data_IF_620206311215
#
_entry.id   IF_620206311215
#
_cell.length_a   1.000
_cell.length_b   1.000
_cell.length_c   1.000
_cell.angle_alpha   90.00
_cell.angle_beta   90.00
_cell.angle_gamma   90.00
#
_symmetry.space_group_name_H-M   'P 1'
#
loop_
_entity.id
_entity.type
_entity.pdbx_description
1 polymer ?
#
# COMPACT_ATOMS: atom_id res chain seq x y z
N UNK A 1 10.08 -26.16 -2.33
CA UNK A 1 9.59 -26.59 -4.06
C UNK A 1 9.87 -25.40 -5.59
N UNK A 2 11.25 -25.61 -5.75
CA UNK A 2 11.11 -24.40 -7.00
C UNK A 2 10.48 -24.57 -8.00
N UNK A 3 9.95 -24.13 -8.02
CA UNK A 3 8.69 -24.03 -9.48
C UNK A 3 9.82 -23.07 -10.67
N UNK A 4 10.23 -24.00 -11.80
CA UNK A 4 11.15 -23.12 -12.59
C UNK A 4 10.65 -22.75 -14.23
N UNK A 5 9.51 -23.62 -14.19
CA UNK A 5 8.74 -23.55 -15.59
C UNK A 5 7.26 -23.22 -15.78
N UNK A 6 6.98 -22.89 -14.95
CA UNK A 6 5.74 -22.11 -14.98
C UNK A 6 5.46 -20.57 -15.01
N UNK A 7 4.58 -20.43 -16.08
CA UNK A 7 4.45 -19.02 -16.84
C UNK A 7 3.08 -18.67 -16.30
N UNK A 8 3.06 -18.10 -15.27
CA UNK A 8 1.94 -17.61 -15.02
C UNK A 8 1.90 -15.98 -14.07
N UNK A 9 0.55 -15.17 -14.61
CA UNK A 9 0.82 -14.25 -14.40
C UNK A 9 -0.50 -14.15 -12.48
N UNK A 10 -0.01 -13.76 -11.91
CA UNK A 10 -1.28 -13.81 -10.56
C UNK A 10 -1.73 -12.61 -10.42
N UNK A 11 -2.87 -12.22 -9.98
CA UNK A 11 -3.02 -10.79 -10.22
C UNK A 11 -4.54 -10.89 -8.82
N UNK A 12 -4.95 -9.64 -8.56
CA UNK A 12 -5.99 -9.54 -7.17
C UNK A 12 -5.12 -10.43 -5.67
N UNK A 13 -6.67 -10.42 -5.13
CA UNK A 13 -5.79 -11.42 -4.05
C UNK A 13 -5.15 -12.56 -3.34
N UNK A 14 -4.65 -13.38 -4.34
CA UNK A 14 -3.67 -13.99 -4.68
C UNK A 14 -2.22 -13.81 -5.22
N UNK A 15 -2.49 -11.91 -5.71
CA UNK A 15 -1.19 -11.82 -5.67
C UNK A 15 -0.64 -10.65 -4.54
N UNK A 16 -1.84 -10.96 -3.35
CA UNK A 16 -1.61 -10.20 -2.22
C UNK A 16 -1.74 -8.12 -2.51
N UNK A 17 -2.63 -8.44 -3.81
CA UNK A 17 -2.76 -7.20 -4.39
C UNK A 17 -4.36 -6.06 -3.46
N UNK A 18 -3.97 -6.46 -2.38
CA UNK A 18 -5.11 -6.04 -1.27
C UNK A 18 -4.44 -4.74 -0.71
N UNK A 19 -5.49 -3.48 -0.46
CA UNK A 19 -4.58 -2.69 0.39
C UNK A 19 -5.07 -3.06 2.41
N UNK A 20 -3.51 -3.38 2.27
CA UNK A 20 -3.25 -3.80 4.09
C UNK A 20 -4.16 -2.48 4.85
N UNK A 21 -4.67 -1.41 5.02
CA UNK A 21 -5.24 -0.65 6.00
C UNK A 21 -6.73 -0.51 5.40
N UNK A 22 -7.22 -0.89 4.60
CA UNK A 22 -8.97 -1.37 4.32
C UNK A 22 -9.47 -2.62 4.02
N UNK A 23 -8.20 -3.50 3.74
CA UNK A 23 -8.60 -4.94 3.04
C UNK A 23 -8.96 -4.66 1.30
N UNK A 24 -9.76 -3.58 0.86
CA UNK A 24 -10.22 -3.84 -0.44
C UNK A 24 -8.95 -4.15 -1.24
N UNK A 25 -9.24 -4.67 -2.06
CA UNK A 25 -8.26 -5.18 -3.66
C UNK A 25 -9.09 -5.00 -5.12
N UNK A 26 -10.76 -4.49 -4.97
CA UNK A 26 -11.00 -4.22 -6.39
C UNK A 26 -9.89 -2.99 -7.22
N UNK A 27 -9.93 -2.18 -7.02
CA UNK A 27 -8.82 -1.26 -7.94
C UNK A 27 -7.84 -1.93 -8.32
N UNK A 28 -6.84 -2.26 -7.34
CA UNK A 28 -5.03 -2.87 -7.33
C UNK A 28 -5.55 -4.40 -7.91
N UNK A 29 -6.33 -4.59 -7.84
CA UNK A 29 -6.84 -6.17 -8.43
C UNK A 29 -7.03 -5.46 -10.44
N UNK A 30 -8.13 -5.00 -10.36
CA UNK A 30 -8.08 -4.82 -11.69
C UNK A 30 -6.98 -3.55 -12.59
N UNK A 31 -6.60 -2.77 -11.86
CA UNK A 31 -4.86 -2.24 -12.48
C UNK A 31 -3.97 -3.28 -12.55
N UNK A 32 -3.74 -4.36 -11.95
CA UNK A 32 -2.88 -5.54 -12.22
C UNK A 32 -3.70 -6.32 -13.04
N UNK A 33 -4.95 -6.91 -13.54
CA UNK A 33 -5.43 -7.39 -13.99
C UNK A 33 -5.25 -6.71 -15.59
N UNK A 34 -5.51 -5.45 -15.91
CA UNK A 34 -5.25 -4.96 -17.10
C UNK A 34 -3.77 -5.17 -17.45
N UNK A 35 -2.81 -4.88 -16.44
CA UNK A 35 -1.65 -4.65 -16.84
C UNK A 35 -0.99 -6.31 -17.13
N UNK A 36 -1.45 -7.18 -16.78
CA UNK A 36 -1.50 -9.01 -16.88
C UNK A 36 -1.98 -9.14 -18.05
N UNK A 37 -3.02 -8.48 -18.88
CA UNK A 37 -3.69 -9.33 -19.82
C UNK A 37 -2.97 -8.33 -20.75
N UNK A 38 -2.32 -7.05 -21.13
CA UNK A 38 -1.76 -6.73 -22.12
C UNK A 38 -0.28 -7.22 -22.04
N UNK A 39 0.40 -7.55 -20.84
CA UNK A 39 1.63 -8.66 -21.00
C UNK A 39 1.42 -9.79 -21.78
N UNK A 40 0.21 -10.39 -21.48
CA UNK A 40 0.44 -12.30 -21.80
C UNK A 40 -0.41 -11.61 -23.25
N UNK A 41 -1.25 -10.66 -23.74
CA UNK A 41 -1.40 -10.33 -25.23
C UNK A 41 -0.06 -9.74 -25.73
N UNK A 42 0.68 -9.16 -25.60
CA UNK A 42 2.33 -9.16 -25.69
C UNK A 42 3.23 -10.38 -26.19
N UNK A 43 2.93 -11.18 -25.24
CA UNK A 43 3.80 -12.54 -25.29
C UNK A 43 3.23 -13.10 -26.11
N UNK A 44 1.72 -13.38 -26.51
CA UNK A 44 1.44 -14.16 -27.69
C UNK A 44 1.53 -14.01 -29.14
N UNK A 45 1.55 -12.41 -29.09
CA UNK A 45 1.64 -11.84 -30.65
C UNK A 45 3.18 -11.99 -30.72
N UNK A 46 4.22 -12.65 -29.97
CA UNK A 46 5.60 -12.49 -29.92
C UNK A 46 5.72 -13.93 -30.24
N UNK A 47 5.06 -15.12 -29.54
CA UNK A 47 5.40 -16.42 -29.32
C UNK A 47 6.07 -16.57 -28.23
N UNK A 48 6.59 -15.30 -26.86
CA UNK A 48 7.40 -15.26 -25.95
C UNK A 48 6.98 -15.29 -24.71
N UNK A 49 6.67 -17.05 -24.24
CA UNK A 49 6.44 -16.75 -22.59
C UNK A 49 7.42 -17.33 -21.72
N UNK A 50 8.91 -16.77 -22.04
CA UNK A 50 10.03 -16.92 -21.34
C UNK A 50 9.94 -15.95 -19.79
N UNK A 51 9.82 -16.74 -18.78
CA UNK A 51 9.75 -16.22 -17.15
C UNK A 51 10.38 -14.40 -17.20
N UNK A 52 11.55 -14.16 -18.12
CA UNK A 52 11.75 -12.93 -17.80
C UNK A 52 11.15 -11.87 -18.97
N UNK A 53 10.72 -12.74 -19.75
CA UNK A 53 9.50 -12.07 -20.89
C UNK A 53 8.61 -11.43 -19.77
N UNK A 54 7.67 -12.32 -19.19
CA UNK A 54 6.39 -12.13 -18.32
C UNK A 54 6.91 -11.14 -17.08
N UNK A 55 8.21 -11.14 -16.49
CA UNK A 55 8.86 -10.35 -15.62
C UNK A 55 8.25 -8.81 -15.49
N UNK A 56 7.95 -8.39 -16.95
CA UNK A 56 7.48 -6.90 -17.17
C UNK A 56 6.36 -7.02 -16.29
N UNK A 57 5.57 -7.84 -16.64
CA UNK A 57 4.49 -7.51 -15.81
C UNK A 57 4.54 -7.32 -14.42
N UNK A 58 5.12 -7.45 -13.96
CA UNK A 58 5.57 -7.61 -12.41
C UNK A 58 6.36 -6.55 -12.24
N UNK A 59 6.93 -6.04 -13.27
CA UNK A 59 7.99 -4.67 -12.64
C UNK A 59 6.56 -3.56 -12.84
N UNK A 60 5.53 -3.52 -14.00
CA UNK A 60 4.43 -2.65 -14.52
C UNK A 60 3.94 -2.10 -12.63
N UNK A 61 3.45 -3.56 -12.86
CA UNK A 61 2.25 -3.03 -11.32
C UNK A 61 3.21 -2.73 -10.37
N UNK A 62 4.13 -3.09 -10.15
CA UNK A 62 5.22 -2.47 -8.89
C UNK A 62 5.59 -0.78 -8.71
N UNK A 63 5.26 -0.51 -10.38
CA UNK A 63 6.00 0.96 -10.87
C UNK A 63 4.74 1.21 -10.02
N UNK A 64 3.01 0.86 -10.50
CA UNK A 64 1.81 1.57 -9.94
C UNK A 64 1.61 1.51 -8.94
N UNK A 65 1.45 0.94 -7.95
CA UNK A 65 1.52 0.95 -6.73
C UNK A 65 1.94 0.08 -5.81
N UNK A 66 3.19 -0.66 -5.63
CA UNK A 66 3.61 -1.00 -4.71
C UNK A 66 4.29 -0.08 -3.35
N UNK A 67 4.81 1.51 -3.89
CA UNK A 67 4.86 2.33 -2.73
C UNK A 67 4.25 1.99 -2.19
N UNK A 68 2.33 2.02 -2.77
CA UNK A 68 1.35 2.31 -1.69
C UNK A 68 1.07 1.19 -0.58
N UNK A 69 1.38 0.51 -1.50
CA UNK A 69 0.90 -0.96 -0.66
C UNK A 69 1.91 -0.96 0.40
N UNK A 70 3.36 -0.81 0.47
CA UNK A 70 4.28 -0.65 1.36
C UNK A 70 4.04 -0.08 2.51
N UNK A 71 3.70 1.62 2.17
CA UNK A 71 3.09 2.66 3.08
C UNK A 71 1.79 2.13 3.90
N UNK A 72 0.78 1.52 3.69
CA UNK A 72 -0.33 1.36 3.72
C UNK A 72 0.29 -0.06 4.48
N UNK A 73 0.86 -0.80 4.39
CA UNK A 73 1.48 -1.79 5.09
C UNK A 73 2.21 -1.39 6.96
N UNK A 74 2.46 -0.49 6.61
CA UNK A 74 3.40 0.36 7.63
C UNK A 74 2.93 0.98 8.99
N UNK A 75 1.64 1.66 7.83
CA UNK A 75 -0.07 2.37 8.50
C UNK A 75 -0.40 1.31 9.65
N UNK A 76 -0.52 0.50 8.84
CA UNK A 76 -1.46 -0.16 9.12
C UNK A 76 -0.65 -1.22 10.51
N UNK A 77 0.41 -1.48 10.63
CA UNK A 77 1.52 -2.22 11.59
C UNK A 77 1.47 -1.01 12.82
N UNK A 78 2.05 -0.04 12.54
CA UNK A 78 2.06 1.20 13.61
C UNK A 78 0.83 1.50 14.23
N UNK A 79 -0.69 0.87 13.95
CA UNK A 79 -2.20 1.49 14.04
C UNK A 79 -2.30 0.18 15.25
N UNK A 80 -1.91 -1.15 14.91
CA UNK A 80 -2.05 -2.15 15.34
C UNK A 80 -1.32 -2.35 16.30
N UNK A 81 -0.23 -1.05 16.76
CA UNK A 81 0.07 -1.46 17.43
C UNK A 81 0.15 -0.13 19.27
N UNK A 82 -0.87 0.61 19.00
CA UNK A 82 -1.72 1.94 19.49
C UNK A 82 -2.94 0.97 20.50
N UNK A 83 -2.63 1.65 21.75
CA UNK A 83 -3.23 1.11 22.80
C UNK A 83 -4.82 2.17 22.52
N UNK A 84 -6.00 1.64 23.10
CA UNK A 84 -7.19 2.42 23.17
C UNK A 84 -6.99 3.89 23.09
N UNK A 85 -6.64 3.92 23.88
CA UNK A 85 -6.16 5.55 24.50
C UNK A 85 -5.41 6.35 23.65
N UNK A 86 -4.44 5.58 22.71
CA UNK A 86 -3.12 6.36 22.36
C UNK A 86 -4.24 6.53 20.94
N UNK A 87 -5.07 5.36 20.42
CA UNK A 87 -6.21 5.30 19.49
C UNK A 87 -6.55 6.87 19.35
N UNK A 88 -7.12 6.81 20.33
CA UNK A 88 -8.31 7.89 20.85
C UNK A 88 -7.93 9.24 20.57
N UNK A 89 -6.57 8.98 21.33
CA UNK A 89 -5.78 10.46 21.22
C UNK A 89 -5.23 10.68 20.05
N UNK A 90 -4.93 9.68 19.02
CA UNK A 90 -4.64 10.34 18.02
C UNK A 90 -5.84 10.45 17.02
N UNK A 91 -6.95 10.55 17.03
CA UNK A 91 -8.09 10.91 16.45
C UNK A 91 -8.47 12.42 17.44
N UNK A 92 -8.39 12.70 17.76
CA UNK A 92 -8.52 14.13 18.57
C UNK A 92 -7.66 14.79 18.13
N UNK A 93 -6.75 14.49 17.87
CA UNK A 93 -5.48 14.93 17.22
C UNK A 93 -5.86 15.76 15.58
N UNK A 94 -6.33 14.06 14.71
CA UNK A 94 -6.59 14.82 13.81
C UNK A 94 -7.91 15.24 13.39
N UNK A 95 -9.16 15.05 14.54
CA UNK A 95 -10.12 16.34 14.78
C UNK A 95 -10.18 17.82 14.49
N UNK A 96 -8.93 18.17 14.46
CA UNK A 96 -8.60 19.57 14.24
C UNK A 96 -9.56 20.57 13.11
N UNK A 97 -9.83 21.39 12.59
CA UNK A 97 -10.39 22.08 11.47
C UNK A 97 -9.30 21.79 10.09
N UNK A 98 -8.28 22.26 10.72
CA UNK A 98 -6.88 22.34 10.04
C UNK A 98 -6.77 20.75 9.50
N UNK A 99 -6.51 20.30 10.10
CA UNK A 99 -6.52 19.02 9.74
C UNK A 99 -7.49 17.97 8.55
N UNK A 100 -8.53 18.18 9.82
CA UNK A 100 -9.92 18.11 8.58
C UNK A 100 -9.40 17.88 7.37
N UNK A 101 -9.81 19.50 7.29
CA UNK A 101 -9.79 19.98 6.06
C UNK A 101 -8.52 18.85 4.65
N UNK A 102 -7.50 19.19 5.55
CA UNK A 102 -6.36 18.56 4.56
C UNK A 102 -6.52 16.87 4.18
N UNK A 103 -7.29 16.44 5.46
CA UNK A 103 -7.85 14.77 5.02
C UNK A 103 -9.08 14.80 3.67
N UNK A 104 -9.89 15.87 3.75
CA UNK A 104 -10.93 15.57 3.31
C UNK A 104 -10.08 16.28 1.70
N UNK A 105 -9.05 17.10 1.50
CA UNK A 105 -8.67 17.45 -0.09
C UNK A 105 -7.73 16.22 -0.62
N UNK A 106 -6.44 16.13 0.57
CA UNK A 106 -5.37 15.21 0.19
C UNK A 106 -5.87 13.59 0.43
N UNK A 107 -7.08 13.43 0.54
CA UNK A 107 -7.65 11.89 1.34
C UNK A 107 -8.03 11.07 -0.11
N UNK A 108 -6.70 10.65 -0.65
CA UNK A 108 -7.18 9.60 -1.70
C UNK A 108 -7.40 8.04 -0.94
N UNK A 109 -8.32 7.20 -1.07
CA UNK A 109 -8.55 5.72 -0.27
C UNK A 109 -7.52 4.62 -0.93
N UNK A 110 -7.19 5.18 -2.52
CA UNK A 110 -5.89 4.36 -3.79
C UNK A 110 -4.98 4.95 -3.37
N UNK A 111 -4.49 6.24 -3.10
CA UNK A 111 -2.94 6.82 -3.24
C UNK A 111 -3.12 7.44 -1.30
N UNK A 112 -2.97 6.31 -0.31
CA UNK A 112 -2.31 6.82 0.63
C UNK A 112 -1.22 7.59 1.03
N UNK A 113 -0.05 7.22 0.49
CA UNK A 113 0.92 7.59 0.69
C UNK A 113 1.00 9.47 0.92
N UNK A 114 -0.16 9.69 -0.09
CA UNK A 114 -0.04 11.55 0.15
C UNK A 114 -0.68 12.35 1.24
N UNK A 115 -1.81 11.26 1.79
CA UNK A 115 -1.94 12.18 3.50
C UNK A 115 -1.22 11.73 4.45
N UNK A 116 -0.47 10.46 4.40
CA UNK A 116 0.11 9.94 5.37
C UNK A 116 1.37 10.83 6.00
N UNK A 117 2.21 11.39 4.75
CA UNK A 117 3.29 12.43 4.07
C UNK A 117 2.61 13.57 4.64
N UNK A 118 1.86 13.62 4.38
CA UNK A 118 1.13 15.59 4.72
C UNK A 118 0.86 15.45 6.30
N UNK A 119 -0.16 14.44 7.09
CA UNK A 119 0.05 14.00 8.62
C UNK A 119 1.81 13.58 9.11
N UNK A 120 2.22 13.26 8.52
CA UNK A 120 3.98 13.19 9.11
C UNK A 120 4.86 14.52 8.95
N UNK A 121 4.33 15.42 8.18
CA UNK A 121 5.16 17.12 8.33
C UNK A 121 4.29 17.94 9.18
N UNK A 122 3.11 17.55 9.75
CA UNK A 122 2.73 17.91 10.39
C UNK A 122 3.40 18.04 11.85
N UNK A 123 3.85 19.51 12.42
CA UNK A 123 4.79 19.54 13.40
C UNK A 123 4.23 19.17 14.78
N UNK A 124 2.32 19.91 14.81
CA UNK A 124 1.67 19.32 16.06
C UNK A 124 1.56 17.61 16.28
N UNK A 125 1.62 16.82 15.16
CA UNK A 125 1.68 15.37 14.94
C UNK A 125 2.95 15.09 16.04
N UNK A 126 3.78 15.63 16.13
CA UNK A 126 5.04 14.99 15.84
C UNK A 126 5.37 14.20 17.74
N UNK A 127 5.11 15.36 18.39
CA UNK A 127 5.33 14.93 20.39
C UNK A 127 4.86 13.31 20.18
N UNK A 128 3.48 13.22 20.02
CA UNK A 128 2.24 12.18 19.72
C UNK A 128 3.15 11.02 18.99
N UNK A 129 3.44 11.05 17.60
CA UNK A 129 4.22 10.31 16.54
C UNK A 129 5.80 9.71 16.90
N UNK A 130 6.45 10.36 17.97
CA UNK A 130 7.65 10.25 18.42
C UNK A 130 8.05 9.37 19.27
N UNK A 131 6.74 9.63 20.57
CA UNK A 131 6.83 8.63 21.81
C UNK A 131 5.97 7.50 20.98
N UNK A 132 4.62 7.51 20.39
CA UNK A 132 4.22 5.92 19.97
C UNK A 132 5.22 5.16 18.52
N UNK A 133 6.35 6.38 18.03
CA UNK A 133 7.18 5.83 17.09
C UNK A 133 7.80 4.85 17.74
N UNK A 134 8.60 5.43 18.65
CA UNK A 134 9.76 4.72 19.71
C UNK A 134 8.95 3.24 19.74
N UNK A 135 7.97 3.33 20.72
CA UNK A 135 7.42 1.74 20.87
C UNK A 135 6.94 0.98 18.92
N UNK A 136 6.65 1.66 18.44
CA UNK A 136 6.67 1.12 17.33
C UNK A 136 7.81 0.31 17.39
N UNK A 137 8.90 0.85 16.98
CA UNK A 137 10.14 0.32 16.95
C UNK A 137 10.86 -0.50 17.57
N UNK A 138 10.35 -0.75 18.71
CA UNK A 138 10.76 -1.75 19.74
C UNK A 138 10.31 -2.97 19.69
N UNK A 139 8.60 -2.77 19.15
CA UNK A 139 7.77 -4.04 18.96
C UNK A 139 8.31 -4.65 17.74
N UNK A 140 9.10 -4.72 16.84
CA UNK A 140 9.46 -4.47 15.62
C UNK A 140 10.37 -5.20 15.67
N UNK A 141 11.50 -5.45 16.48
CA UNK A 141 12.64 -6.62 16.65
C UNK A 141 11.99 -7.53 17.65
#
# INVERSE_FOLDING_TARGET
KSIKDINILVVGDAAGHTKPTTGGGVVFGGIAASIAGEVASDAISIGNFESKYLAKYQKLWKEEFKLNLKVMRIVRAYINTLTPKNLERLFLLLDTPRLKSKISQLGDVDNQKTIVFSLLMNPKLWPFLLYTGLRFAFKQK
#
